data_IF_554310535015
#
_entry.id   IF_554310535015
#
_cell.length_a   1.000
_cell.length_b   1.000
_cell.length_c   1.000
_cell.angle_alpha   90.00
_cell.angle_beta   90.00
_cell.angle_gamma   90.00
#
_symmetry.space_group_name_H-M   'P 1'
#
loop_
_entity.id
_entity.type
_entity.pdbx_description
1 polymer ?
#
# COMPACT_ATOMS: atom_id res chain seq x y z
N UNK A 1 89.42 -16.01 17.95
CA UNK A 1 89.61 -15.38 17.78
C UNK A 1 88.59 -14.01 17.99
N UNK A 2 89.25 -12.89 18.97
CA UNK A 2 88.98 -11.66 19.00
C UNK A 2 87.56 -11.30 19.69
N UNK A 3 87.42 -10.37 20.10
CA UNK A 3 87.89 -9.45 21.45
C UNK A 3 86.61 -8.82 22.26
N UNK A 4 86.65 -8.32 23.70
CA UNK A 4 86.54 -6.96 24.21
C UNK A 4 84.48 -6.79 24.44
N UNK A 5 84.65 -6.36 25.52
CA UNK A 5 84.01 -4.81 25.92
C UNK A 5 82.74 -4.97 26.30
N UNK A 6 82.12 -4.95 27.49
CA UNK A 6 81.25 -3.85 28.43
C UNK A 6 80.90 -2.64 27.54
N UNK A 7 79.66 -2.07 27.72
CA UNK A 7 78.94 -0.76 28.22
C UNK A 7 77.70 -0.83 28.42
N UNK A 8 77.36 -0.40 29.51
CA UNK A 8 76.10 0.47 30.27
C UNK A 8 75.87 1.48 29.40
N UNK A 9 75.21 1.93 28.61
CA UNK A 9 73.95 3.51 28.53
C UNK A 9 72.51 3.29 28.24
N UNK A 10 72.23 4.00 29.57
CA UNK A 10 71.50 4.23 29.69
C UNK A 10 70.09 5.15 28.82
N UNK A 11 69.46 5.06 28.06
CA UNK A 11 69.10 6.35 26.95
C UNK A 11 67.03 6.69 27.83
N UNK A 12 66.68 7.39 28.30
CA UNK A 12 65.52 8.13 27.63
C UNK A 12 63.84 7.46 27.74
N UNK A 13 63.42 7.59 28.29
CA UNK A 13 61.83 8.10 29.04
C UNK A 13 61.24 8.99 27.66
N UNK A 14 60.82 7.98 26.68
CA UNK A 14 59.93 9.27 25.57
C UNK A 14 58.85 9.10 26.08
N UNK A 15 57.73 10.14 26.56
CA UNK A 15 56.63 10.66 26.90
C UNK A 15 56.43 10.47 25.69
N UNK A 16 55.79 9.51 24.95
CA UNK A 16 54.65 9.90 23.86
C UNK A 16 53.25 10.55 24.47
N UNK A 17 53.02 11.03 24.53
CA UNK A 17 51.07 12.24 25.02
C UNK A 17 51.10 11.96 23.38
N UNK A 18 50.39 10.59 23.11
CA UNK A 18 49.18 9.98 22.00
C UNK A 18 48.06 11.17 22.26
N UNK A 19 48.22 12.34 21.69
CA UNK A 19 46.89 13.33 21.51
C UNK A 19 45.96 12.34 21.21
N UNK A 20 44.74 12.06 22.09
CA UNK A 20 43.30 11.70 21.78
C UNK A 20 42.65 12.06 21.24
N UNK A 21 42.46 11.31 20.07
CA UNK A 21 41.48 11.94 19.01
C UNK A 21 40.38 11.83 19.38
N UNK A 22 39.47 12.78 20.16
CA UNK A 22 38.21 12.42 19.99
C UNK A 22 37.50 12.12 19.20
N UNK A 23 36.82 10.81 18.97
CA UNK A 23 36.09 10.97 17.82
C UNK A 23 34.39 11.05 18.65
N UNK A 24 33.79 11.95 17.95
CA UNK A 24 32.01 12.28 18.56
C UNK A 24 31.61 10.97 17.93
N UNK A 25 31.23 10.22 18.43
CA UNK A 25 29.89 8.99 18.06
C UNK A 25 29.20 9.82 17.15
N UNK A 26 28.88 9.62 15.78
CA UNK A 26 27.18 9.91 15.52
C UNK A 26 26.32 9.30 16.38
N UNK A 27 25.44 10.51 17.19
CA UNK A 27 24.11 10.46 17.47
C UNK A 27 23.47 10.38 16.13
N UNK A 28 22.87 9.03 15.59
CA UNK A 28 21.82 8.37 14.61
C UNK A 28 20.81 8.72 15.87
N UNK A 29 20.32 10.25 16.54
CA UNK A 29 19.16 10.87 16.05
C UNK A 29 18.18 11.04 15.17
N UNK A 30 17.92 10.21 14.54
CA UNK A 30 16.22 10.12 13.26
C UNK A 30 15.90 8.87 12.80
N UNK A 31 14.78 8.68 13.82
CA UNK A 31 13.86 7.69 13.16
C UNK A 31 12.56 8.78 13.45
N UNK A 32 12.18 10.05 12.99
CA UNK A 32 10.92 10.70 12.98
C UNK A 32 9.85 9.72 12.88
N UNK A 33 9.00 9.33 14.35
CA UNK A 33 7.60 9.20 14.35
C UNK A 33 6.80 8.42 13.13
N UNK A 34 6.30 7.66 13.21
CA UNK A 34 5.16 7.02 11.95
C UNK A 34 4.05 7.92 11.92
N UNK A 35 4.35 8.43 10.63
CA UNK A 35 3.21 9.40 10.30
C UNK A 35 1.77 8.59 9.94
N UNK A 36 1.20 8.49 11.05
CA UNK A 36 -0.46 8.24 11.02
C UNK A 36 -1.46 8.78 10.09
N UNK A 37 -0.90 7.79 9.01
CA UNK A 37 -2.51 8.34 8.07
C UNK A 37 -3.67 8.24 8.69
N UNK A 38 -4.01 9.53 8.75
CA UNK A 38 -5.30 9.79 9.65
C UNK A 38 -6.16 8.82 8.67
N UNK A 39 -7.31 7.98 9.35
CA UNK A 39 -8.43 7.29 8.63
C UNK A 39 -9.50 8.42 8.03
N UNK A 40 -9.66 7.95 6.64
CA UNK A 40 -10.62 9.27 5.58
C UNK A 40 -11.66 8.97 6.51
N UNK A 41 -12.16 10.19 6.70
CA UNK A 41 -13.94 10.48 7.00
C UNK A 41 -14.79 9.50 6.08
N UNK A 42 -15.83 8.99 6.47
CA UNK A 42 -16.62 8.41 5.49
C UNK A 42 -17.81 9.51 4.95
N UNK A 43 -17.41 8.81 3.79
CA UNK A 43 -18.53 9.55 2.40
C UNK A 43 -17.09 10.74 1.51
N UNK A 44 -15.66 10.51 2.18
CA UNK A 44 -15.17 11.46 1.64
C UNK A 44 -14.24 10.73 0.22
N UNK A 45 -14.03 11.43 -0.89
CA UNK A 45 -13.67 10.41 -2.06
C UNK A 45 -11.77 10.47 -1.62
N UNK A 46 -11.22 9.45 -1.98
CA UNK A 46 -9.96 9.18 -1.31
C UNK A 46 -9.11 9.01 -2.63
N UNK A 47 -9.69 8.53 -3.54
CA UNK A 47 -9.02 8.53 -4.85
C UNK A 47 -9.77 8.20 -6.15
N UNK A 48 -9.59 8.05 -7.29
CA UNK A 48 -10.12 7.72 -8.54
C UNK A 48 -9.57 6.35 -8.70
N UNK A 49 -10.47 5.30 -9.12
CA UNK A 49 -10.38 3.63 -9.36
C UNK A 49 -10.64 3.99 -11.04
N UNK A 50 -9.55 3.18 -12.21
CA UNK A 50 -9.67 3.11 -13.51
C UNK A 50 -9.24 1.72 -13.47
N UNK A 51 -10.14 1.24 -14.70
CA UNK A 51 -10.22 0.08 -14.96
C UNK A 51 -10.76 -0.46 -16.27
N UNK A 52 -9.88 -0.23 -17.18
CA UNK A 52 -9.90 0.17 -18.62
C UNK A 52 -10.47 -0.96 -19.31
N UNK A 53 -10.78 -2.53 -19.32
CA UNK A 53 -11.01 -3.82 -20.02
C UNK A 53 -12.88 -3.67 -19.70
N UNK A 54 -13.10 -2.76 -18.64
CA UNK A 54 -14.64 -2.75 -18.54
C UNK A 54 -15.42 -1.26 -18.38
N UNK A 55 -14.25 -0.10 -18.87
CA UNK A 55 -14.30 1.14 -19.69
C UNK A 55 -14.80 2.41 -18.37
N UNK A 56 -14.58 1.46 -17.03
CA UNK A 56 -15.00 2.54 -15.99
C UNK A 56 -13.69 3.47 -15.15
N UNK A 57 -14.19 4.57 -14.78
CA UNK A 57 -13.18 5.91 -14.50
C UNK A 57 -13.98 6.85 -13.29
N UNK A 58 -14.04 6.04 -12.20
CA UNK A 58 -14.70 6.65 -10.91
C UNK A 58 -14.67 6.65 -9.48
N UNK A 59 -15.13 7.85 -8.84
CA UNK A 59 -14.44 7.55 -7.68
C UNK A 59 -14.51 6.42 -7.17
N UNK A 60 -13.51 6.51 -5.94
CA UNK A 60 -13.19 5.78 -4.49
C UNK A 60 -13.59 6.47 -3.62
N UNK A 61 -14.80 6.29 -2.89
CA UNK A 61 -15.42 6.98 -1.39
C UNK A 61 -15.07 6.11 -0.05
N UNK A 62 -14.68 6.51 1.35
CA UNK A 62 -14.58 5.93 2.51
C UNK A 62 -15.58 5.71 2.74
N UNK A 63 -16.30 4.11 2.81
CA UNK A 63 -17.35 3.30 2.91
C UNK A 63 -18.18 2.95 2.28
N UNK A 64 -19.15 2.05 2.88
CA UNK A 64 -20.12 0.59 1.82
C UNK A 64 -21.39 0.81 2.40
N UNK A 65 -21.94 1.75 2.86
CA UNK A 65 -23.04 2.32 2.50
C UNK A 65 -23.91 2.81 1.54
N UNK A 66 -24.97 3.03 1.39
CA UNK A 66 -25.58 3.22 -0.30
C UNK A 66 -25.32 4.72 0.00
N UNK A 67 -25.62 5.43 0.88
CA UNK A 67 -24.55 7.15 -0.05
C UNK A 67 -23.57 7.31 -0.28
N UNK A 68 -22.69 6.25 -0.10
CA UNK A 68 -21.11 6.20 -0.28
C UNK A 68 -21.35 5.08 -1.38
N UNK A 69 -21.80 4.45 -2.06
CA UNK A 69 -21.82 3.36 -3.26
C UNK A 69 -22.80 3.97 -4.36
N UNK A 70 -23.66 5.49 -4.07
CA UNK A 70 -23.91 6.26 -5.12
C UNK A 70 -22.99 7.23 -5.49
N UNK A 71 -22.03 7.41 -4.78
CA UNK A 71 -21.22 8.51 -5.67
C UNK A 71 -19.83 7.83 -6.34
N UNK A 72 -20.15 6.24 -6.26
CA UNK A 72 -19.15 5.74 -7.12
C UNK A 72 -18.85 4.67 -6.52
N UNK A 73 -17.35 3.80 -6.55
CA UNK A 73 -17.20 3.02 -5.69
C UNK A 73 -16.77 3.28 -3.89
N UNK A 74 -17.23 2.06 -3.25
CA UNK A 74 -16.79 2.18 -1.91
C UNK A 74 -15.77 1.24 -1.48
N UNK A 75 -14.81 2.28 -0.47
CA UNK A 75 -13.43 1.66 0.31
C UNK A 75 -14.15 1.08 1.99
N UNK A 76 -14.14 -0.13 1.98
CA UNK A 76 -14.56 -1.05 3.04
C UNK A 76 -13.78 -0.25 4.26
N UNK A 77 -14.79 0.39 5.54
CA UNK A 77 -13.79 0.94 6.44
C UNK A 77 -13.14 -0.28 7.30
N UNK A 78 -12.16 0.10 7.89
CA UNK A 78 -11.01 -0.48 8.68
C UNK A 78 -10.35 -1.88 7.61
N UNK A 79 -10.36 -1.70 6.20
CA UNK A 79 -9.69 -2.38 5.47
C UNK A 79 -8.58 -1.14 5.22
N UNK A 80 -7.63 -1.87 4.55
CA UNK A 80 -6.40 -1.35 4.16
C UNK A 80 -6.06 -0.16 2.78
N UNK A 81 -5.56 1.08 3.24
CA UNK A 81 -6.27 2.09 2.05
C UNK A 81 -5.19 1.55 0.92
N UNK A 82 -5.89 1.79 -0.46
CA UNK A 82 -4.70 1.36 -1.64
C UNK A 82 -3.14 1.37 -1.11
N UNK A 83 -2.46 0.55 -1.78
CA UNK A 83 -1.33 1.09 -1.94
C UNK A 83 -0.12 0.58 -0.35
N UNK A 84 -0.84 0.73 0.74
CA UNK A 84 -0.44 0.17 1.62
C UNK A 84 -0.49 -1.65 2.08
N UNK A 85 0.66 -2.11 2.82
CA UNK A 85 0.40 -3.24 3.31
C UNK A 85 -0.96 -4.08 3.83
N UNK A 86 -1.62 -4.87 3.47
CA UNK A 86 -2.75 -5.18 3.72
C UNK A 86 -3.86 -5.44 2.65
N UNK A 87 -5.68 -5.95 2.47
CA UNK A 87 -6.13 -5.73 1.67
C UNK A 87 -7.03 -4.73 1.79
N UNK A 88 -6.95 -4.20 0.55
CA UNK A 88 -7.90 -2.60 0.14
C UNK A 88 -9.18 -3.23 -0.60
N UNK A 89 -10.45 -3.19 0.34
CA UNK A 89 -11.41 -4.01 -0.01
C UNK A 89 -12.67 -2.95 -0.80
N UNK A 90 -13.13 -3.06 -2.05
CA UNK A 90 -13.54 -2.31 -2.74
C UNK A 90 -15.22 -2.66 -3.08
N UNK A 91 -16.01 -2.05 -2.78
CA UNK A 91 -17.68 -2.67 -3.21
C UNK A 91 -18.09 -1.89 -4.70
N UNK A 92 -18.64 -2.03 -5.32
CA UNK A 92 -19.41 -1.30 -6.49
C UNK A 92 -20.65 -1.76 -6.84
N UNK A 93 -21.73 -1.17 -6.87
CA UNK A 93 -23.22 -1.37 -7.02
C UNK A 93 -22.90 -2.23 -8.89
N UNK A 94 -23.66 -2.89 -8.97
CA UNK A 94 -23.97 -3.75 -10.37
C UNK A 94 -24.97 -3.44 -11.67
N UNK A 95 -25.75 -3.27 -10.27
CA UNK A 95 -27.43 -2.42 -11.21
C UNK A 95 -27.94 -1.53 -10.52
N UNK A 96 -27.54 -0.87 -9.48
CA UNK A 96 -27.99 0.74 -9.20
C UNK A 96 -27.30 1.94 -9.46
N UNK A 97 -27.44 2.92 -9.19
CA UNK A 97 -26.50 4.42 -9.05
C UNK A 97 -25.03 4.22 -10.13
N UNK A 98 -25.65 4.20 -11.68
CA UNK A 98 -24.69 3.94 -13.04
C UNK A 98 -24.00 2.48 -12.83
N UNK A 99 -24.14 2.06 -11.83
CA UNK A 99 -24.01 0.27 -12.45
C UNK A 99 -22.25 0.20 -12.37
N UNK A 100 -21.15 0.79 -11.64
CA UNK A 100 -19.99 1.19 -11.71
C UNK A 100 -19.22 -0.67 -11.69
N UNK A 101 -19.99 -1.62 -11.80
CA UNK A 101 -19.30 -2.59 -11.57
C UNK A 101 -20.32 -3.80 -12.17
N UNK A 102 -21.36 -3.22 -13.42
CA UNK A 102 -22.64 -3.44 -14.12
C UNK A 102 -21.08 -5.59 -14.31
N UNK A 103 -20.55 -5.01 -15.31
CA UNK A 103 -19.60 -5.41 -15.84
C UNK A 103 -18.04 -6.22 -15.17
N UNK A 104 -18.66 -6.68 -13.90
CA UNK A 104 -17.62 -6.86 -13.38
C UNK A 104 -17.11 -8.14 -13.73
N UNK A 105 -18.13 -9.26 -14.17
CA UNK A 105 -18.03 -10.74 -14.47
C UNK A 105 -17.03 -10.67 -15.92
N UNK A 106 -16.96 -9.86 -16.75
CA UNK A 106 -16.03 -9.63 -18.20
C UNK A 106 -14.48 -9.77 -17.65
N UNK A 107 -14.08 -9.15 -16.43
CA UNK A 107 -12.79 -9.14 -16.25
C UNK A 107 -12.08 -10.72 -15.84
N UNK A 108 -10.82 -10.43 -16.31
CA UNK A 108 -9.95 -12.26 -16.15
C UNK A 108 -8.71 -11.60 -15.48
N UNK A 109 -7.79 -12.66 -15.17
CA UNK A 109 -6.54 -12.72 -14.82
C UNK A 109 -5.83 -11.97 -15.70
N UNK A 110 -5.09 -11.46 -15.19
CA UNK A 110 -4.18 -10.22 -15.62
C UNK A 110 -4.34 -8.88 -15.90
N UNK A 111 -6.12 -8.96 -16.28
CA UNK A 111 -6.76 -7.45 -16.56
C UNK A 111 -5.94 -6.35 -14.94
N UNK A 112 -5.64 -5.28 -15.65
CA UNK A 112 -5.27 -4.22 -15.16
C UNK A 112 -5.79 -2.80 -13.90
N UNK A 113 -6.03 -2.79 -12.87
CA UNK A 113 -7.31 -2.22 -11.81
C UNK A 113 -5.80 -1.09 -11.50
N UNK A 114 -6.10 0.11 -12.19
CA UNK A 114 -5.55 1.59 -11.50
C UNK A 114 -5.90 2.44 -10.28
N UNK A 115 -5.20 2.60 -9.59
CA UNK A 115 -6.06 3.31 -8.39
C UNK A 115 -5.16 4.93 -8.35
N UNK A 116 -5.64 5.97 -8.62
CA UNK A 116 -4.67 7.24 -8.75
C UNK A 116 -5.15 7.94 -7.11
N UNK A 117 -4.49 7.91 -5.97
CA UNK A 117 -4.41 8.87 -5.17
C UNK A 117 -4.29 10.12 -5.10
N UNK A 118 -5.43 11.01 -4.61
CA UNK A 118 -5.81 12.00 -3.83
C UNK A 118 -4.86 12.75 -3.15
N UNK A 119 -4.28 13.56 -2.55
CA UNK A 119 -3.62 14.43 -1.87
C UNK A 119 -1.82 15.23 -2.56
N UNK A 120 -1.48 15.33 -1.06
CA UNK A 120 0.18 15.67 -1.78
C UNK A 120 1.03 15.01 -2.14
N UNK A 121 0.86 13.91 -1.85
CA UNK A 121 1.65 12.47 -2.73
C UNK A 121 0.93 11.94 -3.78
N UNK A 122 0.16 12.66 -4.86
CA UNK A 122 -0.10 11.67 -5.85
C UNK A 122 0.24 10.79 -6.11
N UNK A 123 -0.13 9.54 -6.59
CA UNK A 123 0.26 8.27 -6.72
C UNK A 123 -0.31 7.40 -7.81
N UNK A 124 0.13 6.77 -8.45
CA UNK A 124 -0.67 6.37 -9.74
C UNK A 124 -0.66 4.56 -9.39
N UNK A 125 -1.27 4.00 -8.64
CA UNK A 125 -0.98 2.29 -7.93
C UNK A 125 -1.68 1.71 -9.02
N UNK A 126 -0.77 0.59 -9.74
CA UNK A 126 -1.24 -0.39 -10.43
C UNK A 126 -1.31 -1.61 -9.82
N UNK A 127 -2.91 -1.97 -10.21
CA UNK A 127 -2.74 -3.75 -9.76
C UNK A 127 -2.82 -4.56 -10.53
N UNK A 128 -2.90 -6.01 -10.65
CA UNK A 128 -2.90 -7.08 -11.13
C UNK A 128 -4.28 -7.95 -10.79
N UNK A 129 -5.52 -8.18 -11.63
CA UNK A 129 -5.89 -9.34 -11.19
C UNK A 129 -4.91 -10.54 -11.12
N UNK A 130 -5.57 -11.23 -10.23
CA UNK A 130 -4.90 -12.62 -10.06
C UNK A 130 -5.89 -13.86 -9.45
N UNK A 131 -7.43 -13.83 -9.21
CA UNK A 131 -8.12 -14.58 -8.89
C UNK A 131 -9.50 -14.17 -9.11
N UNK A 132 -10.48 -14.37 -10.00
CA UNK A 132 -11.91 -14.68 -9.67
C UNK A 132 -13.13 -15.71 -8.91
N UNK A 133 -13.97 -15.22 -8.02
CA UNK A 133 -14.42 -16.17 -7.79
C UNK A 133 -16.03 -15.77 -7.16
N UNK A 134 -17.08 -16.42 -7.68
CA UNK A 134 -18.03 -16.03 -6.50
C UNK A 134 -18.36 -17.10 -5.37
N UNK A 135 -18.67 -16.45 -4.02
CA UNK A 135 -19.05 -16.48 -3.01
C UNK A 135 -20.46 -16.01 -2.36
N UNK A 136 -20.68 -16.35 -1.23
CA UNK A 136 -21.69 -16.21 -0.24
C UNK A 136 -21.67 -14.30 0.19
N UNK A 137 -22.92 -13.87 0.21
CA UNK A 137 -23.07 -12.52 0.71
C UNK A 137 -22.26 -12.45 2.36
N UNK A 138 -22.30 -13.53 3.32
CA UNK A 138 -21.63 -13.53 4.24
C UNK A 138 -19.73 -13.94 4.37
N UNK A 139 -19.52 -13.86 3.29
CA UNK A 139 -18.31 -14.39 3.50
C UNK A 139 -17.38 -13.64 3.55
N UNK A 140 -16.71 -13.27 4.58
CA UNK A 140 -16.38 -12.10 5.89
C UNK A 140 -14.69 -12.17 5.27
N UNK A 141 -14.10 -13.29 4.72
CA UNK A 141 -13.21 -13.83 4.79
C UNK A 141 -12.39 -13.30 3.67
N UNK A 142 -13.48 -12.46 3.00
CA UNK A 142 -12.46 -11.53 1.59
C UNK A 142 -11.83 -9.99 1.86
N UNK A 143 -12.06 -10.09 3.40
CA UNK A 143 -11.78 -8.54 3.65
C UNK A 143 -10.65 -8.74 4.71
N UNK A 144 -10.23 -10.33 4.94
CA UNK A 144 -8.80 -10.52 5.75
C UNK A 144 -7.53 -9.88 5.09
N UNK A 145 -6.59 -9.18 6.26
CA UNK A 145 -5.40 -8.14 5.63
C UNK A 145 -4.70 -9.41 5.25
N UNK A 146 -3.71 -9.01 4.15
CA UNK A 146 -2.72 -9.64 3.85
C UNK A 146 -1.14 -9.16 4.11
N UNK A 147 0.03 -9.59 4.02
CA UNK A 147 0.84 -9.41 4.38
C UNK A 147 1.16 -7.92 3.25
N UNK A 148 1.16 -8.32 1.85
CA UNK A 148 1.61 -7.80 0.82
C UNK A 148 0.52 -6.45 0.74
N UNK A 149 0.53 -5.65 -0.36
CA UNK A 149 -0.37 -4.57 -0.87
C UNK A 149 -1.22 -5.39 -1.67
N UNK A 150 -2.65 -5.84 -1.45
CA UNK A 150 -3.57 -6.22 -1.98
C UNK A 150 -4.86 -5.62 -2.31
N UNK A 151 -5.89 -5.88 -3.47
CA UNK A 151 -6.81 -4.82 -3.21
C UNK A 151 -8.26 -6.40 -3.56
N UNK A 152 -9.21 -6.03 -2.79
CA UNK A 152 -9.97 -7.06 -3.31
C UNK A 152 -11.11 -6.33 -4.17
N UNK A 153 -11.79 -6.28 -5.13
CA UNK A 153 -13.33 -5.87 -5.61
C UNK A 153 -14.32 -6.92 -5.69
N UNK A 154 -15.67 -6.13 -5.09
CA UNK A 154 -16.74 -7.32 -5.35
C UNK A 154 -18.07 -6.44 -5.58
N UNK A 155 -18.98 -7.67 -5.89
CA UNK A 155 -20.33 -6.67 -6.30
C UNK A 155 -21.11 -7.63 -6.13
N UNK A 156 -22.68 -7.11 -5.85
CA UNK A 156 -23.57 -8.51 -5.88
C UNK A 156 -23.57 -9.33 -7.50
N UNK A 157 -24.39 -10.05 -7.12
CA UNK A 157 -24.41 -11.32 -7.93
C UNK A 157 -25.61 -12.64 -7.78
N UNK A 158 -25.94 -12.64 -8.99
CA UNK A 158 -26.00 -12.63 -10.59
C UNK A 158 -26.51 -11.05 -10.64
N UNK A 159 -26.74 -10.37 -11.91
CA UNK A 159 -27.13 -8.62 -12.13
C UNK A 159 -28.94 -8.88 -11.76
N UNK A 160 -29.11 -7.85 -10.98
CA UNK A 160 -30.59 -8.05 -10.40
C UNK A 160 -30.84 -8.97 -9.01
N UNK A 161 -29.80 -9.74 -8.31
CA UNK A 161 -29.99 -10.28 -7.26
C UNK A 161 -29.03 -10.17 -6.46
N UNK A 162 -28.88 -10.01 -5.09
CA UNK A 162 -27.85 -10.27 -3.72
C UNK A 162 -27.43 -11.65 -3.54
N UNK A 163 -28.28 -12.62 -4.08
CA UNK A 163 -27.69 -14.26 -3.76
C UNK A 163 -26.30 -14.25 -3.74
N UNK A 164 -25.48 -13.73 -4.17
CA UNK A 164 -23.79 -13.82 -4.34
C UNK A 164 -23.51 -12.95 -4.38
N UNK A 165 -21.62 -12.54 -3.98
CA UNK A 165 -21.03 -11.83 -4.19
C UNK A 165 -20.01 -12.26 -5.61
N UNK A 166 -19.78 -11.46 -6.93
CA UNK A 166 -19.00 -11.48 -7.68
C UNK A 166 -17.37 -10.79 -6.84
N UNK A 167 -16.63 -11.64 -6.69
CA UNK A 167 -15.23 -11.09 -5.84
C UNK A 167 -13.86 -11.25 -7.04
N UNK A 168 -12.99 -10.45 -7.05
CA UNK A 168 -11.74 -10.37 -7.82
C UNK A 168 -10.83 -9.80 -6.90
N UNK A 169 -10.03 -10.53 -6.93
CA UNK A 169 -8.77 -10.24 -6.06
C UNK A 169 -7.40 -9.89 -7.01
N UNK A 170 -6.24 -8.82 -6.48
CA UNK A 170 -5.60 -8.14 -7.53
C UNK A 170 -4.52 -8.18 -6.44
N UNK A 171 -3.13 -8.40 -7.02
CA UNK A 171 -1.88 -7.45 -6.53
C UNK A 171 -1.38 -6.11 -6.91
N UNK A 172 -0.70 -5.56 -6.14
CA UNK A 172 -0.14 -4.57 -6.38
C UNK A 172 1.17 -4.87 -7.21
N UNK A 173 1.46 -4.18 -8.92
CA UNK A 173 2.93 -4.25 -9.50
C UNK A 173 3.22 -3.21 -9.75
N UNK A 174 3.05 -1.89 -9.38
CA UNK A 174 3.74 -1.28 -9.29
C UNK A 174 3.35 0.40 -8.87
N UNK A 175 3.61 1.23 -8.37
CA UNK A 175 3.52 2.33 -7.36
C UNK A 175 4.57 3.28 -8.22
N UNK A 176 4.09 4.43 -9.21
CA UNK A 176 4.04 5.29 -9.41
C UNK A 176 4.03 6.75 -8.89
N UNK A 177 5.65 7.52 -7.53
CA UNK A 177 5.35 8.42 -7.33
C UNK A 177 5.29 10.14 -8.03
N UNK A 178 4.57 10.86 -8.27
CA UNK A 178 4.52 12.20 -8.96
C UNK A 178 5.63 13.01 -7.59
N UNK A 179 6.93 12.54 -7.79
CA UNK A 179 7.72 13.37 -7.01
C UNK A 179 8.47 14.67 -7.97
N UNK A 180 6.86 15.49 -8.15
CA UNK A 180 7.34 16.95 -8.60
C UNK A 180 8.71 17.63 -7.98
N UNK A 181 9.75 17.60 -9.11
CA UNK A 181 11.02 18.46 -8.89
C UNK A 181 11.08 19.53 -8.96
#
# INVERSE_FOLDING_TARGET
MRRTRTLAVGIVALLVASSGIFVPTPTIAQRTEGATVATPRLGRSVAIVNIPSIGISVPLVYGIHDDALARGLGLWPGTALPGRPGNAVIAGHRTSHGAPMRDIDKLVVGDRIYVATSGKKSSVLEYRITKLQIVKPNAMWITKPTRAATLTLFACHPPHSIAYRYVIFAKLVSQGSSDNK
#
